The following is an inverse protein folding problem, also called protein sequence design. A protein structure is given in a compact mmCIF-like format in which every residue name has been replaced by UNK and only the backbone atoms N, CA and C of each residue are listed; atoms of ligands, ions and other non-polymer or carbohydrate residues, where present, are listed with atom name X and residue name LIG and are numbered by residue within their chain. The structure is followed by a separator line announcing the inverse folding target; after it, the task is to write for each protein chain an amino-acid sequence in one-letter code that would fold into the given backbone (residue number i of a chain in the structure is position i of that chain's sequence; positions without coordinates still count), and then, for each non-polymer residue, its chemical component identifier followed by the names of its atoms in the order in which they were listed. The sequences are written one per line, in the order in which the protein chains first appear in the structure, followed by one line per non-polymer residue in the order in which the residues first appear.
data_IF_403351049129
#
_entry.id   IF_403351049129
#
_cell.length_a   1.000
_cell.length_b   1.000
_cell.length_c   1.000
_cell.angle_alpha   90.00
_cell.angle_beta   90.00
_cell.angle_gamma   90.00
#
_symmetry.space_group_name_H-M   'P 1'
#
loop_
_entity.id
_entity.type
_entity.pdbx_description
1 polymer ?
#
# COMPACT_ATOMS: atom_id res chain seq x y z
N UNK A 1 33.66 -57.26 38.68
CA UNK A 1 32.67 -56.74 38.32
C UNK A 1 33.25 -55.61 37.67
N UNK A 2 32.24 -55.84 36.45
CA UNK A 2 32.05 -54.94 35.50
C UNK A 2 31.10 -53.58 35.52
N UNK A 3 31.53 -53.01 36.10
CA UNK A 3 30.46 -51.52 35.71
C UNK A 3 30.24 -50.96 34.30
N UNK A 4 29.04 -51.22 33.68
CA UNK A 4 28.36 -50.58 32.50
C UNK A 4 28.09 -49.46 32.42
N UNK A 5 28.79 -48.23 32.10
CA UNK A 5 27.83 -47.46 32.28
C UNK A 5 27.16 -46.93 31.13
N UNK A 6 25.71 -46.96 31.00
CA UNK A 6 25.50 -46.74 29.82
C UNK A 6 24.95 -45.37 29.68
N UNK A 7 25.83 -44.80 28.64
CA UNK A 7 25.64 -43.29 28.41
C UNK A 7 24.69 -42.93 27.10
N UNK A 8 23.15 -42.93 27.93
CA UNK A 8 21.70 -42.53 27.06
C UNK A 8 22.36 -40.81 26.57
N UNK A 9 22.66 -41.10 25.00
CA UNK A 9 22.89 -39.92 24.22
C UNK A 9 21.27 -39.36 23.90
N UNK A 10 21.33 -38.18 24.61
CA UNK A 10 19.65 -37.60 24.55
C UNK A 10 20.21 -37.09 23.49
N UNK A 11 19.88 -37.31 22.33
CA UNK A 11 19.40 -36.30 20.52
C UNK A 11 18.12 -35.35 20.96
N UNK A 12 18.86 -34.34 21.05
CA UNK A 12 17.95 -33.35 21.24
C UNK A 12 17.61 -32.44 19.99
N UNK A 13 16.35 -32.86 19.65
CA UNK A 13 15.97 -32.93 18.18
C UNK A 13 15.41 -31.85 18.36
N UNK A 14 15.88 -30.47 18.16
CA UNK A 14 15.26 -28.99 17.70
C UNK A 14 14.37 -28.65 16.63
N UNK A 15 13.31 -29.09 16.75
CA UNK A 15 11.81 -28.89 15.45
C UNK A 15 12.43 -27.08 15.58
N UNK A 16 12.86 -26.84 14.22
CA UNK A 16 12.62 -25.72 13.78
C UNK A 16 11.13 -25.45 13.13
N UNK A 17 10.45 -24.63 13.73
CA UNK A 17 8.95 -24.18 13.04
C UNK A 17 8.94 -23.33 12.25
N UNK A 18 8.72 -23.89 11.04
CA UNK A 18 8.52 -23.08 9.78
C UNK A 18 8.09 -21.39 10.34
N UNK A 19 8.95 -20.21 10.24
CA UNK A 19 8.14 -19.29 10.09
C UNK A 19 7.35 -18.52 9.18
N UNK A 20 6.31 -18.77 9.28
CA UNK A 20 5.19 -18.31 8.75
C UNK A 20 5.51 -16.66 8.02
N UNK A 21 5.96 -16.38 7.19
CA UNK A 21 6.34 -15.32 7.00
C UNK A 21 5.06 -14.46 6.99
N UNK A 22 4.27 -13.85 7.74
CA UNK A 22 2.56 -13.51 7.20
C UNK A 22 3.31 -12.33 6.10
N UNK A 23 2.63 -12.73 5.22
CA UNK A 23 2.23 -11.98 3.69
C UNK A 23 1.73 -10.83 4.27
N UNK A 24 2.32 -9.86 3.88
CA UNK A 24 1.63 -8.15 3.96
C UNK A 24 0.22 -8.31 2.78
N UNK A 25 -0.79 -8.28 3.43
CA UNK A 25 -2.16 -8.17 3.05
C UNK A 25 -2.34 -6.29 1.94
N UNK A 26 -2.72 -7.00 0.76
CA UNK A 26 -2.68 -6.00 -0.18
C UNK A 26 -3.61 -4.86 0.37
N UNK A 27 -3.34 -3.56 -0.13
CA UNK A 27 -3.99 -2.65 0.18
C UNK A 27 -5.49 -2.29 -0.86
N UNK A 28 -5.13 -3.03 -2.24
CA UNK A 28 -6.43 -2.68 -3.13
C UNK A 28 -5.31 -3.44 -4.38
N UNK A 29 -6.61 -3.03 -5.46
CA UNK A 29 -6.02 -2.72 -6.73
C UNK A 29 -6.01 -2.45 -7.52
N UNK A 30 -4.98 -2.63 -9.05
CA UNK A 30 -5.19 -1.94 -10.10
C UNK A 30 -6.42 -2.15 -10.89
N UNK A 31 -7.60 -0.94 -11.19
CA UNK A 31 -8.57 -1.12 -12.29
C UNK A 31 -8.49 -1.41 -13.46
N UNK A 32 -7.35 -0.50 -13.65
CA UNK A 32 -7.26 0.36 -14.82
C UNK A 32 -5.97 0.94 -15.36
N UNK A 33 -5.49 0.68 -16.30
CA UNK A 33 -3.94 1.07 -16.77
C UNK A 33 -4.03 1.91 -18.44
N UNK A 34 -3.44 2.82 -18.50
CA UNK A 34 -3.63 3.32 -20.07
C UNK A 34 -2.19 3.88 -20.39
N UNK A 35 -1.31 3.31 -21.04
CA UNK A 35 -0.05 3.62 -21.45
C UNK A 35 0.90 2.93 -20.72
N UNK A 36 2.09 4.26 -20.27
CA UNK A 36 3.13 4.14 -19.13
C UNK A 36 2.90 3.63 -18.02
N UNK A 37 2.45 2.66 -17.32
CA UNK A 37 2.44 3.03 -15.60
C UNK A 37 2.99 1.61 -14.80
N UNK A 38 3.50 2.20 -14.05
CA UNK A 38 4.26 1.45 -13.17
C UNK A 38 4.18 1.68 -11.42
N UNK A 39 4.54 0.52 -11.13
CA UNK A 39 4.55 0.39 -9.35
C UNK A 39 5.36 -0.13 -8.88
N UNK A 40 5.95 1.23 -7.88
CA UNK A 40 7.09 0.78 -7.58
C UNK A 40 7.31 0.37 -5.99
N UNK A 41 7.56 -0.70 -5.54
CA UNK A 41 7.98 -1.15 -4.70
C UNK A 41 9.52 -2.11 -4.65
N UNK A 42 9.53 -1.35 -3.16
CA UNK A 42 10.96 -1.49 -2.43
C UNK A 42 12.36 -1.60 -3.21
N UNK A 43 12.10 -0.40 -4.38
CA UNK A 43 13.36 -0.01 -4.94
C UNK A 43 12.97 -0.60 -6.46
N UNK A 44 12.45 -2.15 -6.64
CA UNK A 44 11.90 -2.34 -7.85
C UNK A 44 11.06 -1.53 -8.36
N UNK A 45 11.26 -1.27 -9.74
CA UNK A 45 9.99 -0.80 -10.43
C UNK A 45 9.12 -2.13 -11.51
N UNK A 46 8.05 -1.92 -11.74
CA UNK A 46 7.01 -2.80 -12.13
C UNK A 46 6.17 -2.67 -12.82
N UNK A 47 6.17 -3.06 -14.23
CA UNK A 47 4.74 -2.56 -14.80
C UNK A 47 3.51 -2.87 -14.23
N UNK A 48 2.74 -1.38 -14.53
CA UNK A 48 1.30 -2.17 -14.03
C UNK A 48 0.56 -2.68 -14.80
N UNK A 49 -0.72 -3.40 -14.38
CA UNK A 49 -1.22 -4.27 -14.98
C UNK A 49 -2.77 -4.29 -14.12
N UNK A 50 -3.70 -4.36 -15.19
CA UNK A 50 -5.11 -4.16 -14.58
C UNK A 50 -5.27 -5.90 -13.44
N UNK A 51 -5.67 -5.90 -12.06
CA UNK A 51 -5.91 -7.03 -10.89
C UNK A 51 -4.64 -7.03 -10.51
N UNK A 52 -3.73 -6.41 -10.77
CA UNK A 52 -2.47 -6.14 -9.85
C UNK A 52 -2.58 -6.12 -8.68
N UNK A 53 -2.11 -6.15 -7.14
CA UNK A 53 -2.60 -5.72 -5.98
C UNK A 53 -1.26 -4.74 -5.59
N UNK A 54 -1.53 -3.46 -4.75
CA UNK A 54 -1.37 -2.72 -4.60
C UNK A 54 -1.09 -2.61 -2.96
N UNK A 55 0.24 -2.53 -2.30
CA UNK A 55 0.43 -2.54 -1.18
C UNK A 55 0.90 -1.36 -0.45
N UNK A 56 0.26 -1.23 1.22
CA UNK A 56 1.44 -0.20 1.71
C UNK A 56 2.70 0.16 1.37
N UNK A 57 3.45 1.14 1.41
CA UNK A 57 4.30 1.58 1.26
C UNK A 57 5.00 1.41 -0.72
N UNK A 58 4.16 0.90 -1.49
CA UNK A 58 3.92 1.06 -2.78
C UNK A 58 4.07 2.63 -3.39
N UNK A 59 4.34 2.22 -4.84
CA UNK A 59 4.33 3.59 -5.40
C UNK A 59 4.04 3.91 -6.69
N UNK A 60 2.88 4.71 -6.92
CA UNK A 60 1.89 4.66 -7.91
C UNK A 60 2.83 5.77 -9.30
N UNK A 61 3.68 5.23 -9.95
CA UNK A 61 3.90 6.33 -11.21
C UNK A 61 3.34 5.99 -12.70
N UNK A 62 3.08 7.11 -13.17
CA UNK A 62 2.76 7.39 -14.67
C UNK A 62 4.00 8.10 -15.50
N UNK A 63 3.93 7.51 -16.94
CA UNK A 63 4.59 7.80 -17.87
C UNK A 63 4.03 9.34 -18.50
N UNK A 64 4.45 10.30 -19.64
CA UNK A 64 3.84 11.39 -20.03
C UNK A 64 2.55 10.54 -21.29
N UNK A 65 2.19 9.77 -21.41
CA UNK A 65 1.42 9.34 -21.67
C UNK A 65 0.60 8.28 -21.34
N UNK A 66 0.70 7.92 -19.66
CA UNK A 66 0.03 7.03 -18.61
C UNK A 66 -1.19 7.58 -18.08
N UNK A 67 -1.57 6.40 -17.47
CA UNK A 67 -2.66 7.06 -16.65
C UNK A 67 -2.59 5.59 -15.69
N UNK A 68 -3.44 5.09 -15.01
CA UNK A 68 -3.64 4.23 -13.91
C UNK A 68 -4.41 4.56 -12.92
N UNK A 69 -5.62 3.55 -12.59
CA UNK A 69 -6.83 3.79 -11.51
C UNK A 69 -6.88 2.49 -10.71
N UNK A 70 -6.99 2.85 -9.19
CA UNK A 70 -6.56 2.16 -7.87
C UNK A 70 -7.60 2.07 -7.11
N UNK A 71 -8.29 1.08 -7.08
CA UNK A 71 -9.13 0.72 -5.75
C UNK A 71 -8.85 0.55 -4.45
N UNK A 72 -8.74 1.14 -3.50
CA UNK A 72 -8.79 0.13 -1.41
C UNK A 72 -9.84 -0.50 -1.38
N UNK A 73 -9.27 -1.30 -0.50
CA UNK A 73 -10.31 -2.21 0.05
C UNK A 73 -11.01 -1.55 0.94
N UNK A 74 -11.25 -0.14 0.87
CA UNK A 74 -12.09 0.15 1.86
C UNK A 74 -13.00 1.03 0.87
N UNK A 75 -12.62 0.89 -0.13
CA UNK A 75 -13.14 1.78 -1.83
C UNK A 75 -13.00 2.85 -1.96
N UNK A 76 -11.83 3.82 -1.60
CA UNK A 76 -11.40 4.50 -1.61
C UNK A 76 -10.53 4.70 -3.44
N UNK A 77 -10.92 5.17 -3.99
CA UNK A 77 -10.19 5.31 -5.80
C UNK A 77 -9.42 6.48 -5.60
N UNK A 78 -8.16 6.21 -6.56
CA UNK A 78 -7.41 6.98 -6.65
C UNK A 78 -7.04 6.64 -8.24
N UNK A 79 -6.80 7.89 -8.92
CA UNK A 79 -6.81 8.22 -10.22
C UNK A 79 -5.97 9.22 -10.84
N UNK A 80 -4.77 8.55 -11.40
CA UNK A 80 -3.53 9.37 -11.67
C UNK A 80 -3.42 9.58 -13.26
N UNK A 81 -3.53 10.97 -13.98
CA UNK A 81 -3.22 11.53 -15.12
C UNK A 81 -1.76 10.89 -15.64
N UNK A 82 -1.25 11.28 -16.77
CA UNK A 82 0.13 11.74 -17.29
C UNK A 82 1.38 12.30 -16.45
N UNK A 83 2.62 11.89 -16.18
CA UNK A 83 3.47 12.18 -15.38
C UNK A 83 3.28 12.43 -13.76
N UNK A 84 2.37 11.72 -13.10
CA UNK A 84 2.09 11.69 -11.45
C UNK A 84 2.62 10.50 -11.34
N UNK A 85 2.82 11.10 -9.80
CA UNK A 85 3.35 9.89 -8.48
C UNK A 85 2.57 9.74 -7.28
N UNK A 86 2.55 8.64 -7.01
CA UNK A 86 1.62 8.81 -5.51
C UNK A 86 2.09 7.79 -4.91
N UNK A 87 2.60 8.16 -3.83
CA UNK A 87 2.86 6.99 -2.93
C UNK A 87 1.98 6.91 -1.74
N UNK A 88 1.23 5.41 -1.54
CA UNK A 88 0.57 5.00 -0.74
C UNK A 88 1.46 4.85 0.63
N UNK A 89 1.46 5.47 1.69
CA UNK A 89 2.42 5.72 2.72
C UNK A 89 2.02 4.64 4.00
N UNK A 90 0.39 4.97 4.02
CA UNK A 90 0.06 4.19 5.25
C UNK A 90 -1.61 3.60 4.89
N UNK A 91 -1.81 2.37 4.92
CA UNK A 91 -3.07 1.85 4.88
C UNK A 91 -3.58 0.52 5.94
N UNK A 92 -4.96 0.85 6.66
CA UNK A 92 -4.78 0.17 7.49
C UNK A 92 -6.98 0.41 7.35
N UNK A 93 -6.86 -1.08 6.87
CA UNK A 93 -8.75 -1.13 7.12
C UNK A 93 -9.33 -2.31 7.73
N UNK A 94 -9.42 -2.37 8.98
CA UNK A 94 -9.91 -3.62 10.06
C UNK A 94 -11.38 -2.76 10.77
N UNK A 95 -12.30 -2.65 10.58
CA UNK A 95 -13.10 -1.77 10.92
C UNK A 95 -13.92 -2.51 12.70
N UNK A 96 -14.20 -3.67 12.17
CA UNK A 96 -14.48 -4.12 13.41
C UNK A 96 -13.36 -3.95 14.29
N UNK A 97 -12.05 -3.95 14.31
CA UNK A 97 -10.98 -3.98 15.62
C UNK A 97 -10.46 -2.15 15.83
N UNK A 98 -12.09 -1.48 15.04
CA UNK A 98 -11.38 -0.08 15.26
C UNK A 98 -10.33 0.44 14.65
N UNK A 99 -9.88 -0.46 13.75
CA UNK A 99 -8.41 0.10 13.05
C UNK A 99 -8.70 0.77 11.69
N UNK A 100 -8.66 1.90 11.45
CA UNK A 100 -8.95 2.43 9.95
C UNK A 100 -7.82 3.54 10.38
N UNK A 101 -7.42 3.74 9.14
CA UNK A 101 -6.10 4.67 8.21
C UNK A 101 -5.56 4.74 7.03
N UNK A 102 -5.44 5.59 6.64
CA UNK A 102 -5.26 6.01 4.98
C UNK A 102 -3.89 7.12 5.20
N UNK A 103 -2.38 7.08 4.49
CA UNK A 103 -2.23 8.15 4.58
C UNK A 103 -1.69 8.15 2.79
N UNK A 104 -1.48 8.89 2.30
CA UNK A 104 -1.01 8.67 0.66
C UNK A 104 -0.16 10.17 0.96
N UNK A 105 0.92 10.22 0.00
CA UNK A 105 1.97 11.64 -0.76
C UNK A 105 1.87 11.70 -2.07
N UNK A 106 1.07 12.79 -2.57
CA UNK A 106 1.31 13.02 -4.19
C UNK A 106 2.79 13.90 -4.26
N UNK A 107 3.44 13.69 -4.91
CA UNK A 107 4.97 13.83 -5.20
C UNK A 107 4.94 14.54 -6.71
N UNK A 108 3.98 14.30 -7.20
CA UNK A 108 4.23 15.09 -8.54
C UNK A 108 2.90 14.93 -9.68
N UNK A 109 2.61 15.48 -10.16
CA UNK A 109 1.52 15.34 -11.61
C UNK A 109 0.20 15.72 -11.21
N UNK A 110 -1.24 15.18 -11.47
CA UNK A 110 -2.31 15.14 -11.36
C UNK A 110 -2.88 14.05 -10.92
N UNK A 111 -3.44 14.04 -9.71
CA UNK A 111 -4.22 12.59 -9.52
C UNK A 111 -6.09 13.23 -8.86
N UNK A 112 -7.01 12.56 -8.83
CA UNK A 112 -8.39 12.65 -8.37
C UNK A 112 -8.47 11.64 -7.40
N UNK A 113 -8.79 11.76 -5.91
CA UNK A 113 -8.95 11.32 -4.79
C UNK A 113 -10.50 11.49 -4.84
N UNK A 114 -11.13 9.94 -4.50
CA UNK A 114 -12.18 9.74 -3.82
C UNK A 114 -12.59 9.33 -3.22
N UNK A 115 -12.84 9.73 -1.79
CA UNK A 115 -13.08 8.90 -0.34
C UNK A 115 -14.01 8.08 -0.29
N UNK A 116 -13.14 6.78 0.40
CA UNK A 116 -13.82 5.74 0.59
C UNK A 116 -14.49 5.46 2.21
N UNK A 117 -14.56 4.52 3.30
CA UNK A 117 -15.16 4.19 3.90
C UNK A 117 -14.29 4.60 4.97
N UNK A 118 -12.83 4.63 4.82
CA UNK A 118 -12.10 5.12 5.97
C UNK A 118 -12.53 6.37 6.13
N UNK A 119 -12.69 7.65 5.38
CA UNK A 119 -12.94 9.00 5.66
C UNK A 119 -14.38 9.16 5.89
N UNK A 120 -15.37 8.12 5.92
CA UNK A 120 -16.63 8.10 6.78
C UNK A 120 -16.59 7.15 8.08
N UNK A 121 -15.20 6.79 8.61
CA UNK A 121 -15.32 6.18 9.99
C UNK A 121 -14.68 7.28 10.49
N UNK A 122 -13.84 7.22 9.99
CA UNK A 122 -12.66 8.18 10.77
C UNK A 122 -11.89 9.29 9.69
N UNK A 123 -12.73 10.21 10.02
CA UNK A 123 -12.30 11.27 9.06
C UNK A 123 -10.93 11.98 9.05
N UNK A 124 -10.29 11.43 10.26
CA UNK A 124 -9.44 12.36 11.17
C UNK A 124 -7.96 11.30 10.70
N UNK A 125 -8.52 9.93 10.05
CA UNK A 125 -7.50 9.30 9.91
C UNK A 125 -6.85 8.54 8.63
N UNK A 126 -7.40 10.34 7.65
CA UNK A 126 -7.18 10.11 6.37
C UNK A 126 -6.69 11.68 6.44
N UNK A 127 -5.28 11.06 5.72
CA UNK A 127 -3.74 12.24 5.51
C UNK A 127 -4.12 12.03 4.36
N UNK A 128 -3.59 13.05 3.55
CA UNK A 128 -3.25 13.60 2.20
C UNK A 128 -1.99 14.31 2.48
N UNK A 129 -1.01 14.25 1.47
CA UNK A 129 0.43 15.49 1.97
C UNK A 129 0.63 15.74 0.02
N UNK A 130 0.92 16.50 -0.02
CA UNK A 130 1.95 17.04 -0.97
C UNK A 130 3.62 17.81 -0.36
N UNK A 131 4.37 18.07 -1.17
CA UNK A 131 6.00 18.38 -0.79
C UNK A 131 5.00 19.97 0.14
N UNK A 132 4.16 20.51 -0.33
CA UNK A 132 4.24 21.88 0.36
C UNK A 132 2.78 21.96 1.38
N UNK A 133 2.16 20.99 1.42
CA UNK A 133 0.91 21.16 1.96
C UNK A 133 0.39 19.80 2.64
N UNK A 134 -0.34 19.83 3.66
CA UNK A 134 -1.08 17.94 4.18
C UNK A 134 -2.81 18.91 4.20
N UNK A 135 -3.17 18.07 3.76
CA UNK A 135 -4.90 18.36 3.79
C UNK A 135 -5.84 17.20 4.30
N UNK A 136 -6.88 17.98 4.87
CA UNK A 136 -7.73 16.75 5.39
C UNK A 136 -8.31 16.76 5.19
N UNK A 137 -9.74 15.44 4.77
CA UNK A 137 -10.40 15.22 3.67
C UNK A 137 -11.93 14.47 4.45
N UNK A 138 -12.71 15.52 4.17
CA UNK A 138 -14.03 14.43 5.05
C UNK A 138 -14.78 14.44 3.93
N UNK A 139 -14.90 13.06 3.36
CA UNK A 139 -16.10 12.38 2.57
C UNK A 139 -16.20 13.08 1.44
N UNK A 140 -15.41 13.44 0.30
CA UNK A 140 -15.21 14.05 -0.76
C UNK A 140 -14.88 13.47 -2.08
N UNK A 141 -14.61 14.06 -3.70
CA UNK A 141 -13.71 14.02 -4.54
C UNK A 141 -12.81 15.10 -4.64
N UNK A 142 -11.40 14.98 -4.75
CA UNK A 142 -10.30 15.58 -4.67
C UNK A 142 -9.69 15.59 -5.95
N UNK A 143 -9.57 17.01 -6.81
CA UNK A 143 -8.80 17.01 -7.85
C UNK A 143 -7.28 17.79 -7.11
N UNK A 144 -6.13 16.76 -7.19
CA UNK A 144 -4.88 17.30 -6.84
C UNK A 144 -3.69 17.54 -7.79
N UNK A 145 -3.19 18.76 -8.06
CA UNK A 145 -2.45 18.86 -8.81
C UNK A 145 -0.85 19.28 -8.05
N UNK A 146 0.17 18.60 -7.84
CA UNK A 146 1.37 18.89 -7.80
C UNK A 146 2.55 19.91 -8.97
N UNK A 147 2.80 21.07 -9.00
CA UNK A 147 3.62 21.19 -10.13
C UNK A 147 5.04 21.34 -9.51
N UNK A 148 5.55 20.57 -10.07
CA UNK A 148 7.34 20.44 -9.50
C UNK A 148 8.18 22.14 -9.43
N UNK A 149 8.72 22.04 -8.97
CA UNK A 149 9.82 23.91 -9.03
C UNK A 149 10.61 23.14 -9.29
#
# INVERSE_FOLDING_TARGET
MKAQHWIAAIALVTLAAPAFAQQASPAGRVKVVSGSAFIVRSGETIRAEVGQPVFESDSLRTGEDGSIGVTLDDDTRLSLGPGSEVRLSAFRYAPAQSSVGLAMSFLRGIAVYVSGQIAKLAPDAVRLETPSAIVGVRGTTLAIQVVPE
#
